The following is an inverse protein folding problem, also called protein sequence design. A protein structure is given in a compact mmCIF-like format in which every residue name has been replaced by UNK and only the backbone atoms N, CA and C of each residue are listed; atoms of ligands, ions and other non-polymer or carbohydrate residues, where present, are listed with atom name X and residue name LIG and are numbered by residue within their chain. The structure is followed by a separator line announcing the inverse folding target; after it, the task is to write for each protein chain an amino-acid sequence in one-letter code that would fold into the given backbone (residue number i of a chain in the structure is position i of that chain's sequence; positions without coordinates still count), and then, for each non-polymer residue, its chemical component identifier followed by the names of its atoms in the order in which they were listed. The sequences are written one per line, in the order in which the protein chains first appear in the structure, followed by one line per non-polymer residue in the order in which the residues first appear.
data_IF_258540419485
#
_entry.id   IF_258540419485
#
_cell.length_a   1.000
_cell.length_b   1.000
_cell.length_c   1.000
_cell.angle_alpha   90.00
_cell.angle_beta   90.00
_cell.angle_gamma   90.00
#
_symmetry.space_group_name_H-M   'P 1'
#
loop_
_entity.id
_entity.type
_entity.pdbx_description
1 polymer ?
#
# COMPACT_ATOMS: atom_id res chain seq x y z
N UNK A 1 7.14 -7.06 22.00
CA UNK A 1 6.60 -7.05 21.12
C UNK A 1 7.32 -5.47 19.71
N UNK A 2 8.18 -6.17 19.21
CA UNK A 2 8.49 -4.90 17.97
C UNK A 2 7.17 -4.29 17.09
N UNK A 3 7.80 -2.57 17.17
CA UNK A 3 7.20 -1.67 16.24
C UNK A 3 6.59 -2.78 15.21
N UNK A 4 7.25 -3.38 14.55
CA UNK A 4 6.92 -4.11 13.39
C UNK A 4 5.72 -4.98 13.38
N UNK A 5 5.54 -5.56 14.75
CA UNK A 5 4.47 -6.52 15.25
C UNK A 5 3.14 -6.28 15.02
N UNK A 6 2.95 -4.73 15.52
CA UNK A 6 1.86 -4.06 15.73
C UNK A 6 0.71 -4.42 14.61
N UNK A 7 -0.52 -4.27 14.84
CA UNK A 7 -1.19 -4.16 13.51
C UNK A 7 -1.21 -2.31 12.93
N UNK A 8 -1.87 -1.86 11.96
CA UNK A 8 -2.20 -0.29 11.73
C UNK A 8 -2.73 -0.28 12.74
N UNK A 9 -3.75 -0.57 13.52
CA UNK A 9 -4.75 0.21 14.52
C UNK A 9 -4.17 -0.14 15.12
N UNK A 10 -3.42 -0.96 16.22
CA UNK A 10 -2.66 -0.85 17.56
C UNK A 10 -1.56 0.02 17.02
N UNK A 11 -0.68 0.62 16.32
CA UNK A 11 0.43 1.34 15.86
C UNK A 11 -0.16 2.84 15.84
N UNK A 12 -1.43 2.98 15.12
CA UNK A 12 -2.21 4.37 15.17
C UNK A 12 -2.63 4.97 17.01
N UNK A 13 -3.10 3.76 17.81
CA UNK A 13 -3.33 4.07 18.97
C UNK A 13 -2.04 4.39 19.64
N UNK A 14 -1.12 3.75 19.70
CA UNK A 14 0.12 3.53 20.27
C UNK A 14 1.18 5.10 19.50
N UNK A 15 0.61 6.07 18.86
CA UNK A 15 0.91 7.24 18.07
C UNK A 15 0.23 8.03 19.25
N UNK A 16 -0.71 7.73 18.81
CA UNK A 16 -1.94 8.75 19.60
C UNK A 16 -1.57 8.75 21.28
N UNK A 17 -1.39 7.58 21.76
CA UNK A 17 -0.85 7.94 22.77
C UNK A 17 0.79 8.03 23.50
N UNK A 18 1.09 8.42 22.47
CA UNK A 18 2.51 9.02 22.26
C UNK A 18 3.51 8.15 22.72
N UNK A 19 3.36 7.24 22.56
CA UNK A 19 4.01 5.53 23.50
C UNK A 19 5.12 5.18 21.79
N UNK A 20 4.77 5.87 20.84
CA UNK A 20 5.64 5.81 19.49
C UNK A 20 5.63 6.92 19.05
N UNK A 21 6.01 7.86 18.33
CA UNK A 21 6.35 8.69 17.46
C UNK A 21 5.84 8.24 15.94
N UNK A 22 6.05 9.37 15.17
CA UNK A 22 5.60 8.49 13.73
C UNK A 22 6.73 8.50 13.01
N UNK A 23 8.03 9.28 13.53
CA UNK A 23 8.95 9.35 12.94
C UNK A 23 9.76 7.75 13.19
N UNK A 24 9.63 7.37 14.57
CA UNK A 24 9.97 5.85 14.92
C UNK A 24 9.31 4.92 14.52
N UNK A 25 7.77 5.20 13.91
CA UNK A 25 7.22 4.42 13.00
C UNK A 25 7.91 4.00 11.45
N UNK A 26 8.41 4.59 11.06
CA UNK A 26 8.29 5.07 9.73
C UNK A 26 10.00 4.42 9.87
N UNK A 27 10.74 4.91 10.73
CA UNK A 27 12.12 4.02 11.05
C UNK A 27 11.74 2.94 11.04
N UNK A 28 11.31 2.27 12.24
CA UNK A 28 11.48 0.63 12.21
C UNK A 28 10.75 -0.11 10.51
N UNK A 29 9.84 0.83 10.22
CA UNK A 29 9.72 0.46 8.72
C UNK A 29 10.71 0.23 7.83
N UNK A 30 11.29 1.20 7.68
CA UNK A 30 12.83 1.56 6.97
C UNK A 30 13.85 0.11 6.75
N UNK A 31 14.05 -0.01 8.54
CA UNK A 31 14.96 -0.89 8.71
C UNK A 31 14.55 -2.02 8.66
N UNK A 32 12.94 -2.68 8.50
CA UNK A 32 12.88 -3.84 7.91
C UNK A 32 12.87 -3.87 6.00
N UNK A 33 12.75 -3.33 5.61
CA UNK A 33 12.75 -2.75 4.30
C UNK A 33 14.57 -2.55 3.82
N UNK A 34 15.35 -2.30 4.19
CA UNK A 34 16.30 -2.58 4.37
C UNK A 34 17.24 -4.11 4.85
N UNK A 35 16.63 -4.21 5.68
CA UNK A 35 16.65 -5.90 6.50
C UNK A 35 16.22 -7.17 4.88
N UNK A 36 15.56 -7.03 4.56
CA UNK A 36 15.05 -8.12 3.97
C UNK A 36 14.53 -7.55 2.19
N UNK A 37 14.77 -6.28 2.25
CA UNK A 37 13.94 -5.78 0.32
C UNK A 37 14.87 -6.55 -0.78
N UNK A 38 16.28 -6.98 -0.23
CA UNK A 38 17.47 -7.32 -1.21
C UNK A 38 17.17 -8.69 -1.60
N UNK A 39 16.07 -9.64 -0.68
CA UNK A 39 15.90 -10.81 -0.83
C UNK A 39 14.15 -11.04 -1.42
N UNK A 40 13.12 -9.96 -0.58
CA UNK A 40 12.17 -10.24 -1.09
C UNK A 40 11.37 -9.59 -2.02
N UNK A 41 11.94 -8.35 -2.46
CA UNK A 41 11.86 -7.49 -3.64
C UNK A 41 10.70 -7.28 -3.94
N UNK A 42 9.79 -6.13 -2.73
CA UNK A 42 8.32 -6.32 -2.81
C UNK A 42 8.26 -4.33 -3.50
N UNK A 43 9.29 -3.86 -3.14
CA UNK A 43 9.21 -2.15 -3.56
C UNK A 43 9.93 -2.42 -4.73
N UNK A 44 9.28 -1.31 -5.78
CA UNK A 44 10.33 -0.76 -7.34
C UNK A 44 10.69 0.24 -6.96
N UNK A 45 10.01 1.21 -6.00
CA UNK A 45 10.02 2.73 -5.53
C UNK A 45 10.24 3.07 -4.54
N UNK A 46 11.12 3.42 -3.77
CA UNK A 46 11.39 3.82 -2.20
C UNK A 46 10.87 5.44 -1.99
N UNK A 47 10.25 5.97 -0.89
CA UNK A 47 10.20 7.90 -0.93
C UNK A 47 11.01 7.56 0.58
N UNK A 48 12.02 7.15 1.18
CA UNK A 48 12.23 7.61 2.06
C UNK A 48 12.46 8.67 3.01
N UNK A 49 13.23 9.56 2.31
CA UNK A 49 13.31 10.57 3.01
C UNK A 49 12.04 11.61 2.60
N UNK A 50 10.72 11.27 1.48
CA UNK A 50 9.83 11.99 1.64
C UNK A 50 8.95 11.59 2.71
N UNK A 51 8.94 10.46 3.20
CA UNK A 51 8.35 9.73 4.42
C UNK A 51 8.70 10.36 5.61
N UNK A 52 10.23 10.61 6.16
CA UNK A 52 10.64 10.98 7.50
C UNK A 52 10.48 12.45 7.51
N UNK A 53 10.26 13.13 6.50
CA UNK A 53 9.92 14.19 6.01
C UNK A 53 8.36 14.16 6.45
N UNK A 54 7.29 13.79 5.86
CA UNK A 54 5.98 13.70 6.33
C UNK A 54 5.69 13.28 7.41
N UNK A 55 6.41 12.17 8.35
CA UNK A 55 6.59 11.67 9.28
C UNK A 55 6.32 12.97 10.53
N UNK A 56 7.70 13.84 10.30
CA UNK A 56 7.75 15.10 11.10
C UNK A 56 6.39 16.17 10.88
N UNK A 57 6.10 16.31 9.85
CA UNK A 57 4.72 17.05 9.58
C UNK A 57 3.43 16.58 10.07
N UNK A 58 3.50 15.51 10.20
CA UNK A 58 2.40 14.63 10.53
C UNK A 58 2.01 14.32 11.87
N UNK A 59 3.13 14.13 12.69
CA UNK A 59 3.31 14.37 14.21
C UNK A 59 3.08 15.25 14.81
N UNK A 60 3.12 16.75 14.39
CA UNK A 60 2.67 18.04 14.76
C UNK A 60 1.13 18.13 14.56
N UNK A 61 0.59 17.41 13.36
CA UNK A 61 -0.72 17.57 13.53
C UNK A 61 -1.33 16.77 14.42
N UNK A 62 -0.73 15.76 14.66
CA UNK A 62 -1.75 14.84 15.96
C UNK A 62 -1.73 15.59 17.38
N UNK A 63 -0.14 16.06 17.06
CA UNK A 63 0.15 16.71 18.94
C UNK A 63 -0.64 18.21 18.82
N UNK A 64 -1.11 18.62 17.98
CA UNK A 64 -2.13 20.03 17.98
C UNK A 64 -3.39 19.54 17.58
N UNK A 65 -4.15 18.03 17.68
CA UNK A 65 -5.61 17.85 17.63
C UNK A 65 -6.17 17.80 16.35
N UNK A 66 -5.25 18.56 15.58
CA UNK A 66 -5.99 18.61 13.83
C UNK A 66 -6.08 17.38 13.04
N UNK A 67 -5.15 16.36 13.34
CA UNK A 67 -5.11 14.46 12.48
C UNK A 67 -5.80 13.58 13.65
N UNK A 68 -6.72 13.13 14.20
CA UNK A 68 -7.39 12.52 15.08
C UNK A 68 -7.53 10.87 14.25
N UNK A 69 -7.74 10.79 13.35
CA UNK A 69 -7.99 9.33 12.77
C UNK A 69 -7.39 8.06 12.88
N UNK A 70 -7.54 7.09 12.91
CA UNK A 70 -7.13 5.63 13.30
C UNK A 70 -5.61 5.24 12.41
N UNK A 71 -5.75 5.95 11.37
CA UNK A 71 -4.04 5.63 10.09
C UNK A 71 -3.41 6.76 10.51
N UNK A 72 -3.80 8.21 11.41
CA UNK A 72 -2.73 8.68 11.43
C UNK A 72 -1.45 8.61 11.64
N UNK A 73 -0.62 8.66 10.74
CA UNK A 73 1.20 8.22 11.43
C UNK A 73 1.29 7.11 10.73
N UNK A 74 0.81 5.99 10.36
CA UNK A 74 0.63 4.62 9.71
C UNK A 74 1.19 4.34 8.82
N UNK A 75 2.63 3.86 8.63
CA UNK A 75 3.45 3.67 7.33
C UNK A 75 2.62 2.98 6.46
N UNK A 76 2.77 3.03 4.96
CA UNK A 76 2.08 2.14 4.12
C UNK A 76 2.68 1.81 3.03
N UNK A 77 2.06 1.60 2.05
CA UNK A 77 3.00 1.19 0.71
C UNK A 77 1.32 1.46 -0.55
N UNK A 78 1.60 1.57 -1.59
CA UNK A 78 1.21 1.53 -2.82
C UNK A 78 1.03 0.71 -3.96
N UNK A 79 0.07 -0.06 -4.50
CA UNK A 79 0.61 -1.15 -5.49
C UNK A 79 1.27 0.28 -6.69
N UNK A 80 2.12 -0.26 -7.65
CA UNK A 80 2.33 0.84 -8.72
C UNK A 80 1.67 0.65 -9.87
N UNK A 81 0.48 0.31 -9.82
CA UNK A 81 -0.66 0.82 -10.67
C UNK A 81 -1.65 1.87 -10.43
N UNK A 82 -1.49 2.08 -9.21
CA UNK A 82 -2.14 3.52 -8.82
C UNK A 82 -1.40 4.84 -8.49
N UNK A 83 -1.58 5.83 -9.17
CA UNK A 83 -1.02 7.02 -9.55
C UNK A 83 -0.74 7.66 -8.25
N UNK A 84 0.53 7.91 -8.13
CA UNK A 84 0.86 8.82 -7.07
C UNK A 84 1.91 9.76 -7.74
N UNK A 85 0.93 11.04 -7.52
CA UNK A 85 1.56 12.44 -7.56
C UNK A 85 3.20 12.74 -7.34
N UNK A 86 3.69 13.27 -8.18
CA UNK A 86 5.10 13.53 -8.38
C UNK A 86 6.15 12.05 -7.72
N UNK A 87 5.61 10.53 -7.93
CA UNK A 87 6.00 9.65 -7.77
C UNK A 87 5.91 8.89 -9.23
N UNK A 88 7.24 8.16 -9.85
CA UNK A 88 6.89 6.98 -10.64
C UNK A 88 6.06 6.37 -10.50
N UNK A 89 5.38 6.12 -11.38
CA UNK A 89 4.37 4.95 -11.71
C UNK A 89 4.27 3.92 -12.93
N UNK A 90 4.83 2.96 -12.86
CA UNK A 90 5.44 2.00 -13.94
C UNK A 90 4.35 1.11 -14.31
N UNK A 91 3.45 0.61 -13.70
CA UNK A 91 2.95 -1.18 -13.85
C UNK A 91 3.55 -1.99 -13.41
N UNK A 92 4.70 -1.85 -13.28
CA UNK A 92 6.60 -2.61 -13.10
C UNK A 92 6.61 -2.89 -14.72
N UNK A 93 6.49 -2.08 -15.49
CA UNK A 93 6.58 -1.84 -17.04
C UNK A 93 7.59 -0.89 -17.28
N UNK A 94 8.55 -1.49 -18.18
CA UNK A 94 9.21 -0.83 -18.96
C UNK A 94 8.91 -0.20 -20.07
N UNK A 95 8.32 0.10 -20.47
CA UNK A 95 7.19 1.06 -21.34
C UNK A 95 6.69 2.55 -20.47
N UNK A 96 6.39 2.29 -19.35
CA UNK A 96 6.07 3.75 -18.19
C UNK A 96 7.29 4.06 -17.11
N UNK A 97 8.47 3.67 -17.88
CA UNK A 97 9.51 4.36 -17.34
C UNK A 97 9.59 5.65 -17.20
N UNK A 98 9.82 6.45 -16.13
CA UNK A 98 9.64 7.97 -16.17
C UNK A 98 8.44 8.48 -16.56
N UNK A 99 7.85 7.65 -16.17
CA UNK A 99 6.37 8.60 -16.15
C UNK A 99 5.88 8.75 -14.79
N UNK A 100 5.81 10.02 -14.48
CA UNK A 100 5.52 10.87 -13.01
C UNK A 100 4.11 11.05 -13.34
N UNK A 101 2.71 10.69 -12.34
CA UNK A 101 1.85 11.14 -12.82
C UNK A 101 1.62 12.40 -12.19
N UNK A 102 0.74 13.69 -13.01
CA UNK A 102 0.45 15.07 -12.54
C UNK A 102 -0.63 15.12 -11.22
N UNK A 103 -1.03 14.01 -10.83
CA UNK A 103 -2.22 13.71 -9.94
C UNK A 103 -2.21 12.32 -9.28
N UNK A 104 -2.99 12.39 -8.17
CA UNK A 104 -3.02 11.33 -7.45
C UNK A 104 -4.46 10.26 -7.57
N UNK A 105 -4.59 8.90 -7.44
CA UNK A 105 -5.51 8.28 -7.07
C UNK A 105 -6.66 8.79 -6.07
N UNK A 106 -7.92 8.67 -6.11
CA UNK A 106 -8.32 9.27 -5.06
C UNK A 106 -8.39 8.42 -3.90
N UNK A 107 -8.25 7.01 -4.14
CA UNK A 107 -8.13 5.95 -2.56
C UNK A 107 -6.49 6.78 -2.05
N UNK A 108 -5.45 7.49 -2.79
CA UNK A 108 -4.12 7.09 -2.51
C UNK A 108 -4.38 8.93 -1.98
N UNK A 109 -5.03 9.69 -2.32
CA UNK A 109 -5.57 11.35 -1.68
C UNK A 109 -6.36 10.83 -0.10
N UNK A 110 -7.05 9.94 -0.38
CA UNK A 110 -7.74 9.48 1.03
C UNK A 110 -7.60 9.34 1.99
N UNK A 111 -6.26 8.65 1.87
CA UNK A 111 -5.34 7.86 2.69
C UNK A 111 -4.20 8.83 2.87
N UNK A 112 -4.00 9.54 2.30
CA UNK A 112 -3.15 11.61 2.49
C UNK A 112 -3.54 12.10 3.43
N UNK A 113 -4.67 12.29 2.95
CA UNK A 113 -5.45 13.12 4.15
C UNK A 113 -5.66 12.41 5.59
N UNK A 114 -6.02 11.52 5.67
CA UNK A 114 -6.12 10.50 6.78
C UNK A 114 -4.62 10.69 7.54
N UNK A 115 -3.64 11.01 6.70
CA UNK A 115 -2.91 11.04 7.48
C UNK A 115 -1.29 9.94 7.86
N UNK A 116 -2.03 8.84 6.78
CA UNK A 116 -1.05 7.88 6.70
C UNK A 116 0.37 8.01 5.99
N UNK A 117 1.49 7.48 5.94
CA UNK A 117 2.47 7.99 5.36
C UNK A 117 3.46 6.74 4.55
N UNK A 118 3.14 7.70 3.31
CA UNK A 118 3.94 6.50 2.22
C UNK A 118 5.39 6.23 2.01
N UNK A 119 5.54 5.18 1.69
CA UNK A 119 6.94 4.38 1.87
C UNK A 119 7.16 4.40 0.68
N UNK A 120 6.28 4.20 -0.42
CA UNK A 120 6.93 3.60 -1.98
C UNK A 120 5.64 2.81 -2.70
N UNK A 121 6.01 2.61 -3.95
CA UNK A 121 5.65 1.90 -4.83
C UNK A 121 5.91 0.35 -4.52
N UNK A 122 4.83 -0.53 -4.67
CA UNK A 122 5.19 -1.87 -4.63
C UNK A 122 5.25 -2.24 -5.88
N UNK A 123 5.62 -3.82 -5.87
CA UNK A 123 6.14 -4.75 -7.09
C UNK A 123 4.58 -5.46 -7.51
N UNK A 124 4.44 -5.52 -9.12
CA UNK A 124 3.21 -5.99 -9.24
C UNK A 124 3.73 -7.19 -10.70
N UNK A 125 2.62 -8.00 -10.78
CA UNK A 125 2.41 -8.50 -12.65
C UNK A 125 2.67 -7.59 -12.95
N UNK A 126 3.41 -7.50 -14.36
CA UNK A 126 3.27 -6.20 -14.95
C UNK A 126 1.95 -5.50 -15.88
N UNK A 127 1.64 -4.76 -16.13
CA UNK A 127 0.18 -3.85 -15.88
C UNK A 127 -1.17 -4.89 -15.36
N UNK A 128 -0.66 -5.59 -14.31
CA UNK A 128 -1.75 -6.39 -13.67
C UNK A 128 -2.29 -7.85 -14.15
N UNK A 129 -1.39 -8.10 -15.24
CA UNK A 129 -1.66 -9.11 -15.75
C UNK A 129 -1.02 -10.31 -15.63
N UNK A 130 -1.12 -10.82 -14.78
CA UNK A 130 -0.62 -12.10 -13.94
C UNK A 130 -0.95 -12.64 -12.19
N UNK A 131 -0.63 -13.84 -12.05
CA UNK A 131 -1.07 -13.86 -10.63
C UNK A 131 0.28 -14.55 -9.85
N UNK A 132 1.68 -13.82 -9.93
CA UNK A 132 2.78 -15.24 -9.17
C UNK A 132 3.84 -13.71 -9.15
N UNK A 133 3.74 -12.15 -9.68
CA UNK A 133 4.62 -11.47 -9.63
C UNK A 133 5.95 -11.67 -10.55
N UNK A 134 5.75 -12.53 -11.26
CA UNK A 134 7.22 -12.95 -12.00
C UNK A 134 7.18 -11.89 -13.37
N UNK A 135 6.33 -11.55 -13.91
CA UNK A 135 6.40 -10.68 -14.63
C UNK A 135 7.00 -9.33 -14.71
N UNK A 136 7.15 -8.65 -13.94
CA UNK A 136 7.64 -7.61 -13.45
C UNK A 136 9.43 -7.54 -13.97
N UNK A 137 9.03 -6.17 -14.97
CA UNK A 137 10.29 -5.91 -15.21
C UNK A 137 11.67 -5.52 -14.38
N UNK A 138 11.24 -5.13 -13.39
CA UNK A 138 12.22 -4.84 -12.00
C UNK A 138 12.41 -6.49 -11.76
N UNK A 139 12.09 -7.69 -11.80
CA UNK A 139 12.25 -9.03 -11.39
C UNK A 139 11.50 -9.29 -10.71
N UNK A 140 11.29 -10.70 -10.28
CA UNK A 140 9.99 -11.16 -9.10
C UNK A 140 9.89 -11.01 -7.86
N UNK A 141 8.96 -10.61 -7.14
CA UNK A 141 8.91 -10.36 -5.90
C UNK A 141 8.67 -12.09 -5.05
N UNK A 142 9.35 -12.30 -4.44
CA UNK A 142 9.78 -13.48 -3.20
C UNK A 142 8.70 -13.39 -2.56
N UNK A 143 7.82 -14.83 -2.02
CA UNK A 143 7.16 -15.10 -0.91
C UNK A 143 7.76 -14.87 0.32
N UNK A 144 7.62 -13.88 1.23
CA UNK A 144 8.62 -13.53 2.73
C UNK A 144 8.73 -15.22 3.56
N UNK A 145 7.49 -16.03 3.50
CA UNK A 145 7.32 -17.17 4.01
C UNK A 145 8.43 -18.10 3.72
N UNK A 146 8.46 -18.29 2.50
CA UNK A 146 9.71 -19.05 1.71
C UNK A 146 10.11 -18.54 0.33
N UNK A 147 11.15 -18.04 0.11
CA UNK A 147 11.50 -16.98 -0.86
C UNK A 147 11.72 -18.32 -2.21
N UNK A 148 11.55 -19.30 -2.14
CA UNK A 148 11.55 -20.34 -3.59
C UNK A 148 10.23 -20.17 -3.73
N UNK A 149 9.20 -19.78 -3.24
CA UNK A 149 7.73 -19.25 -3.47
C UNK A 149 7.45 -18.03 -4.41
N UNK A 150 6.80 -18.07 -4.80
CA UNK A 150 5.50 -17.22 -5.40
C UNK A 150 5.01 -16.45 -4.20
N UNK A 151 4.92 -14.69 -4.04
CA UNK A 151 3.44 -14.51 -3.17
C UNK A 151 2.69 -14.65 -4.04
N UNK A 152 2.05 -14.72 -4.91
CA UNK A 152 1.00 -14.48 -5.76
C UNK A 152 0.71 -13.61 -6.49
N UNK A 153 0.05 -12.65 -7.11
CA UNK A 153 -0.11 -11.67 -8.15
C UNK A 153 -1.37 -11.25 -8.58
N UNK A 154 -1.63 -10.40 -9.24
CA UNK A 154 -0.83 -9.16 -9.48
C UNK A 154 -0.53 -8.67 -8.09
N UNK A 155 -1.02 -8.08 -6.90
CA UNK A 155 -0.52 -7.44 -6.09
C UNK A 155 0.75 -8.06 -5.13
N UNK A 156 1.44 -8.86 -5.72
CA UNK A 156 2.21 -9.89 -5.09
C UNK A 156 3.50 -8.71 -3.94
N UNK A 157 4.29 -8.01 -4.61
CA UNK A 157 4.60 -6.57 -3.44
C UNK A 157 4.07 -6.29 -2.18
N UNK A 158 2.68 -5.92 -2.94
CA UNK A 158 2.00 -5.34 -1.74
C UNK A 158 1.87 -6.44 -0.30
N UNK A 159 1.62 -7.25 -0.66
CA UNK A 159 1.00 -8.72 0.05
C UNK A 159 2.46 -9.31 0.88
N UNK A 160 3.29 -8.99 0.20
CA UNK A 160 4.60 -9.56 0.45
C UNK A 160 5.70 -8.28 1.47
N UNK A 161 5.09 -7.20 1.06
CA UNK A 161 5.37 -5.61 2.06
C UNK A 161 4.51 -6.39 3.42
N UNK A 162 3.66 -6.00 3.22
CA UNK A 162 2.84 -6.36 4.64
C UNK A 162 3.48 -7.81 5.20
N UNK A 163 3.62 -8.94 4.72
CA UNK A 163 3.65 -9.93 5.09
C UNK A 163 5.33 -9.85 5.90
N UNK A 164 6.29 -9.23 4.95
CA UNK A 164 7.84 -9.42 5.82
C UNK A 164 7.68 -8.50 6.64
N UNK A 165 6.41 -7.52 7.32
CA UNK A 165 6.72 -6.07 8.13
C UNK A 165 7.49 -5.15 7.72
N UNK A 166 7.70 -5.18 6.90
CA UNK A 166 8.21 -3.75 5.77
C UNK A 166 6.73 -2.43 5.71
N UNK A 167 5.87 -2.85 5.71
CA UNK A 167 4.74 -1.68 5.96
C UNK A 167 3.82 -2.35 6.94
N UNK A 168 2.71 -1.40 7.24
CA UNK A 168 1.68 -1.72 8.16
C UNK A 168 0.69 -2.32 7.51
N UNK A 169 0.77 -1.50 6.35
CA UNK A 169 -0.50 -2.02 5.21
C UNK A 169 -0.80 -1.73 3.76
N UNK A 170 -0.86 -1.78 2.95
CA UNK A 170 -0.83 -1.84 1.64
C UNK A 170 -2.18 -1.18 0.50
N UNK A 171 -2.06 -1.08 -0.16
CA UNK A 171 -3.44 -0.93 -1.42
C UNK A 171 -2.97 -1.47 -2.14
N UNK A 172 -3.53 -2.83 -2.69
CA UNK A 172 -3.34 -3.60 -4.08
C UNK A 172 -4.44 -2.89 -4.84
N UNK A 173 -4.51 -3.53 -6.03
CA UNK A 173 -5.70 -4.04 -7.32
C UNK A 173 -6.14 -5.47 -7.16
N UNK A 174 -7.66 -5.36 -7.74
CA UNK A 174 -7.73 -6.59 -7.61
C UNK A 174 -9.01 -7.10 -9.13
N UNK A 175 -8.92 -7.39 -10.70
CA UNK A 175 -9.99 -7.62 -11.19
C UNK A 175 -10.23 -8.73 -11.40
N UNK A 176 -9.59 -9.97 -11.17
CA UNK A 176 -9.79 -11.76 -10.71
C UNK A 176 -9.09 -12.30 -10.12
N UNK A 177 -8.89 -11.55 -8.72
CA UNK A 177 -7.96 -11.90 -7.83
C UNK A 177 -7.21 -11.56 -7.02
N UNK A 178 -6.30 -10.76 -7.47
CA UNK A 178 -5.19 -9.35 -7.76
C UNK A 178 -5.30 -8.97 -6.39
N UNK A 179 -5.77 -9.34 -5.33
CA UNK A 179 -5.79 -8.88 -3.72
C UNK A 179 -5.79 -10.24 -3.15
N UNK A 180 -6.78 -10.82 -3.39
CA UNK A 180 -7.29 -12.02 -2.58
C UNK A 180 -6.32 -13.55 -2.37
N UNK A 181 -5.98 -13.47 -3.65
CA UNK A 181 -4.89 -14.36 -3.83
C UNK A 181 -3.53 -14.46 -3.35
N UNK A 182 -2.73 -13.48 -3.80
CA UNK A 182 -1.52 -12.93 -3.45
C UNK A 182 -1.49 -13.23 -1.33
N UNK A 183 -2.54 -11.80 -1.16
CA UNK A 183 -2.84 -11.97 0.26
C UNK A 183 -3.12 -13.65 0.93
N UNK A 184 -3.86 -14.70 0.46
CA UNK A 184 -4.18 -16.02 0.89
C UNK A 184 -2.06 -16.75 0.44
N UNK A 185 -1.44 -16.23 -0.28
CA UNK A 185 -0.43 -16.75 -0.47
C UNK A 185 0.77 -16.35 0.33
N UNK A 186 0.81 -14.84 1.21
CA UNK A 186 0.88 -14.43 1.69
C UNK A 186 1.10 -14.70 3.44
N UNK A 187 -0.79 -15.02 3.55
CA UNK A 187 -1.01 -15.17 4.97
C UNK A 187 -0.92 -13.42 5.70
N UNK A 188 -1.81 -12.96 4.83
CA UNK A 188 -2.29 -11.65 4.81
C UNK A 188 -3.43 -11.65 5.18
N UNK A 189 -4.52 -10.35 5.33
CA UNK A 189 -5.95 -10.14 4.73
C UNK A 189 -5.65 -9.07 3.97
N UNK A 190 -6.75 -9.52 2.74
CA UNK A 190 -7.11 -8.59 1.56
C UNK A 190 -8.35 -8.78 1.07
N UNK A 191 -9.05 -7.24 0.89
CA UNK A 191 -10.19 -6.90 0.74
C UNK A 191 -10.90 -6.24 -0.87
N UNK A 192 -10.93 -7.36 -1.81
CA UNK A 192 -11.81 -6.93 -2.91
C UNK A 192 -12.96 -6.40 -2.27
N UNK A 193 -12.99 -5.17 -2.29
CA UNK A 193 -14.66 -4.39 -2.41
C UNK A 193 -15.51 -4.59 -3.03
N UNK A 194 -16.74 -4.13 -2.76
CA UNK A 194 -18.07 -4.28 -4.15
C UNK A 194 -17.86 -3.31 -5.01
N UNK A 195 -17.45 -3.19 -6.39
CA UNK A 195 -17.76 -2.34 -7.93
C UNK A 195 -18.22 -1.24 -7.35
N UNK A 196 -17.70 -0.14 -7.11
CA UNK A 196 -18.13 0.99 -7.21
C UNK A 196 -17.98 1.27 -5.72
N UNK A 197 -17.69 0.84 -4.92
CA UNK A 197 -17.50 1.13 -3.79
C UNK A 197 -15.84 1.96 -3.69
N UNK A 198 -14.94 2.00 -4.06
CA UNK A 198 -13.55 2.80 -4.21
C UNK A 198 -13.63 3.03 -5.53
N UNK A 199 -13.06 4.63 -5.88
CA UNK A 199 -13.22 4.85 -7.28
C UNK A 199 -11.73 4.29 -7.55
N UNK A 200 -12.31 4.43 -8.82
CA UNK A 200 -10.86 4.27 -9.40
C UNK A 200 -10.16 4.94 -10.32
N UNK A 201 -10.59 6.38 -10.41
CA UNK A 201 -9.73 7.31 -10.89
C UNK A 201 -8.14 7.31 -10.49
N UNK A 202 -7.48 7.22 -11.68
CA UNK A 202 -5.97 7.18 -11.06
C UNK A 202 -5.31 5.53 -10.95
N UNK A 203 -6.17 4.64 -11.35
CA UNK A 203 -5.98 2.84 -11.15
C UNK A 203 -5.70 3.22 -12.88
N UNK A 204 -4.53 2.59 -13.30
CA UNK A 204 -4.14 2.11 -14.59
C UNK A 204 -5.06 1.01 -14.55
N UNK A 205 -5.76 0.67 -15.61
CA UNK A 205 -6.68 -0.41 -15.71
C UNK A 205 -6.24 -1.31 -16.36
N UNK A 206 -5.98 -2.75 -15.69
CA UNK A 206 -6.71 -4.12 -16.52
C UNK A 206 -7.93 -4.38 -17.21
N UNK A 207 -9.05 -4.63 -16.32
CA UNK A 207 -10.27 -5.30 -17.10
C UNK A 207 -11.74 -4.12 -16.03
N UNK A 208 -11.63 -2.88 -17.05
CA UNK A 208 -12.22 -1.97 -16.49
C UNK A 208 -13.33 -2.05 -15.63
N UNK A 209 -14.23 -2.86 -16.10
CA UNK A 209 -15.33 -3.70 -15.51
C UNK A 209 -15.36 -4.29 -14.67
N UNK A 210 -14.37 -4.26 -13.80
CA UNK A 210 -13.91 -5.48 -12.84
C UNK A 210 -13.30 -4.81 -11.67
N UNK A 211 -12.35 -4.10 -12.25
CA UNK A 211 -11.07 -3.57 -11.37
C UNK A 211 -11.59 -2.99 -10.24
N UNK A 212 -10.72 -2.85 -8.85
CA UNK A 212 -11.26 -2.37 -7.79
C UNK A 212 -9.79 -1.93 -6.74
N UNK A 213 -9.83 -1.06 -6.33
CA UNK A 213 -8.58 -0.99 -5.34
C UNK A 213 -9.02 -1.13 -4.24
N UNK A 214 -8.41 -2.00 -2.91
CA UNK A 214 -8.78 -2.35 -1.82
C UNK A 214 -7.31 -2.19 -0.99
N UNK A 215 -7.88 -2.94 0.35
CA UNK A 215 -6.79 -3.11 1.30
C UNK A 215 -5.93 -4.32 1.59
N UNK A 216 -5.01 -4.13 1.81
CA UNK A 216 -4.00 -5.65 2.23
C UNK A 216 -3.75 -5.61 3.75
N UNK A 217 -3.67 -6.12 4.66
CA UNK A 217 -3.27 -5.54 6.08
C UNK A 217 -3.07 -6.84 6.74
N UNK A 218 -2.38 -7.30 8.06
CA UNK A 218 -2.05 -7.95 8.75
C UNK A 218 -3.60 -8.89 9.15
N UNK A 219 -5.08 -7.65 9.31
CA UNK A 219 -5.66 -8.39 10.17
C UNK A 219 -7.33 -7.58 9.49
N UNK A 220 -8.21 -8.04 9.76
CA UNK A 220 -9.97 -7.50 8.87
C UNK A 220 -9.92 -6.28 9.89
N UNK A 221 -9.28 -6.46 11.11
CA UNK A 221 -10.25 -5.05 11.58
C UNK A 221 -9.32 -3.95 10.65
N UNK A 222 -7.56 -4.13 10.96
CA UNK A 222 -6.95 -2.93 9.87
C UNK A 222 -7.77 -3.05 8.55
N UNK A 223 -7.88 -4.14 7.61
CA UNK A 223 -8.60 -3.69 6.08
C UNK A 223 -9.85 -3.13 6.10
N UNK A 224 -10.53 -3.36 7.10
CA UNK A 224 -12.26 -2.05 7.58
C UNK A 224 -11.80 -1.04 7.53
N UNK A 225 -10.79 -0.44 8.59
CA UNK A 225 -10.59 1.12 9.24
C UNK A 225 -9.85 1.67 7.60
N UNK A 226 -9.04 0.87 6.73
CA UNK A 226 -8.47 1.44 5.44
C UNK A 226 -10.02 1.29 4.62
N UNK A 227 -10.22 0.07 4.11
CA UNK A 227 -11.30 0.32 3.32
C UNK A 227 -12.48 1.67 3.95
N UNK A 228 -12.58 2.00 5.04
CA UNK A 228 -13.71 2.83 5.51
C UNK A 228 -13.33 4.37 5.22
N UNK A 229 -11.68 4.02 4.97
CA UNK A 229 -10.88 5.52 4.80
C UNK A 229 -10.87 6.06 3.27
N UNK A 230 -10.77 4.71 2.43
CA UNK A 230 -10.65 4.92 0.99
C UNK A 230 -12.08 4.74 0.41
N UNK A 231 -12.94 4.36 1.04
CA UNK A 231 -14.55 4.43 0.47
C UNK A 231 -15.08 5.61 0.12
N UNK A 232 -15.31 5.97 -1.12
CA UNK A 232 -15.89 7.33 -1.35
C UNK A 232 -16.31 7.64 -2.36
N UNK A 233 -17.54 8.73 -2.52
CA UNK A 233 -18.20 8.49 -4.02
C UNK A 233 -16.98 9.53 -4.59
N UNK A 234 -17.00 9.81 -5.90
CA UNK A 234 -15.78 10.28 -6.62
C UNK A 234 -16.90 10.70 -8.23
N UNK A 235 -17.16 11.90 -8.54
CA UNK A 235 -17.61 12.36 -9.76
C UNK A 235 -16.49 12.17 -10.96
N UNK A 236 -15.10 12.25 -10.52
CA UNK A 236 -14.09 11.63 -11.32
C UNK A 236 -14.20 10.14 -11.91
N UNK A 237 -14.54 9.43 -11.16
CA UNK A 237 -15.14 8.10 -12.01
C UNK A 237 -17.04 7.94 -11.85
N UNK A 238 -16.94 7.53 -12.96
CA UNK A 238 -18.57 7.40 -13.60
C UNK A 238 -19.25 5.76 -12.57
N UNK A 239 -18.34 4.64 -12.31
CA UNK A 239 -19.02 3.62 -11.56
C UNK A 239 -18.96 4.25 -10.12
N UNK A 240 -18.39 5.00 -9.90
CA UNK A 240 -18.49 5.28 -8.31
C UNK A 240 -19.86 5.36 -7.63
N UNK A 241 -20.16 4.74 -6.61
CA UNK A 241 -21.54 4.51 -5.71
C UNK A 241 -21.26 5.20 -3.87
#
# INVERSE_FOLDING_TARGET
MGISELTALELGKEIKEKRISVREAVQASLERIHKYEDTVHAYVTLTEEAALAQADEIQKQIDDGTLTGPLAGVPMAIKDNICTEGIETTCSSKILRGFVPPYSAEAALNLKKAGAILLGKTNMDEFAMGSTTETSWFGPTKNPWNTEHVPGGSSGGSCAAVAAGETFFALGSDTGGSIRQPSSFCGVTGIKPTYGTVSRYGLIAYGSSLDQIGPIAKDTADCAAILETIASYDKKDSTSV
#
